data_IF_603120652446
#
_entry.id   IF_603120652446
#
_cell.length_a   1.000
_cell.length_b   1.000
_cell.length_c   1.000
_cell.angle_alpha   90.00
_cell.angle_beta   90.00
_cell.angle_gamma   90.00
#
_symmetry.space_group_name_H-M   'P 1'
#
loop_
_entity.id
_entity.type
_entity.pdbx_description
1 polymer ?
#
# COMPACT_ATOMS: atom_id res chain seq x y z
N UNK A 1 4.61 17.86 -6.73
CA UNK A 1 5.23 16.86 -5.57
C UNK A 1 6.72 16.84 -5.64
N UNK A 2 7.57 16.86 -4.34
CA UNK A 2 8.64 16.93 -4.24
C UNK A 2 9.01 15.14 -4.07
N UNK A 3 10.53 15.11 -5.37
CA UNK A 3 10.77 13.63 -5.69
C UNK A 3 10.86 12.62 -4.21
N UNK A 4 11.46 13.42 -3.36
CA UNK A 4 11.95 12.73 -1.69
C UNK A 4 10.39 12.26 -1.20
N UNK A 5 9.21 13.43 -1.53
CA UNK A 5 7.98 13.05 -0.88
C UNK A 5 7.18 11.63 -1.64
N UNK A 6 7.51 11.53 -2.51
CA UNK A 6 7.14 10.24 -3.64
C UNK A 6 7.51 9.13 -3.27
N UNK A 7 9.03 9.25 -3.12
CA UNK A 7 9.78 8.15 -2.50
C UNK A 7 9.27 7.70 -1.21
N UNK A 8 9.28 8.53 0.04
CA UNK A 8 8.56 8.24 1.72
C UNK A 8 7.27 7.76 0.99
N UNK A 9 6.53 7.90 0.19
CA UNK A 9 4.78 7.82 0.23
C UNK A 9 4.95 6.45 -0.44
N UNK A 10 5.99 6.29 -1.83
CA UNK A 10 6.51 4.80 -1.83
C UNK A 10 6.51 3.75 -1.00
N UNK A 11 7.30 3.88 -0.07
CA UNK A 11 7.92 3.27 1.02
C UNK A 11 6.90 2.65 1.82
N UNK A 12 6.07 4.21 2.37
CA UNK A 12 5.15 3.37 2.98
C UNK A 12 3.80 2.78 2.65
N UNK A 13 3.44 3.42 1.65
CA UNK A 13 2.51 2.24 0.71
C UNK A 13 3.10 0.91 0.76
N UNK A 14 3.91 0.75 0.51
CA UNK A 14 5.05 -0.74 0.50
C UNK A 14 4.81 -1.32 1.67
N UNK A 15 5.03 -0.53 2.74
CA UNK A 15 5.01 -1.27 3.95
C UNK A 15 3.60 -1.72 4.81
N UNK A 16 2.87 -0.60 4.24
CA UNK A 16 1.12 -1.25 4.35
C UNK A 16 0.72 -2.48 3.72
N UNK A 17 1.29 -2.70 2.65
CA UNK A 17 1.09 -3.87 1.42
C UNK A 17 1.81 -4.92 2.05
N UNK A 18 2.71 -5.08 2.55
CA UNK A 18 3.32 -5.95 3.16
C UNK A 18 3.33 -6.43 4.38
N UNK A 19 3.47 -5.64 5.31
CA UNK A 19 2.46 -6.15 6.01
C UNK A 19 1.19 -6.32 6.52
N UNK A 20 0.34 -6.11 5.61
CA UNK A 20 -1.21 -6.68 5.43
C UNK A 20 -1.11 -8.18 4.89
N UNK A 21 0.05 -8.22 4.15
CA UNK A 21 0.05 -9.29 3.14
C UNK A 21 0.50 -10.64 4.18
N UNK A 22 1.25 -10.15 5.30
CA UNK A 22 2.49 -11.19 6.18
C UNK A 22 0.97 -11.13 7.22
N UNK A 23 0.06 -10.83 7.66
CA UNK A 23 -0.70 -10.53 8.42
C UNK A 23 -2.22 -10.95 8.45
N UNK A 24 -2.48 -10.97 7.02
CA UNK A 24 -4.06 -11.63 7.01
C UNK A 24 -3.98 -12.93 6.98
N UNK A 25 -3.11 -14.33 6.48
CA UNK A 25 -3.35 -15.16 6.89
C UNK A 25 -3.52 -15.43 8.73
N UNK A 26 -2.97 -15.35 9.04
CA UNK A 26 -3.19 -15.02 10.42
C UNK A 26 -4.30 -14.95 11.02
N UNK A 27 -4.87 -14.09 10.09
CA UNK A 27 -6.79 -13.52 10.68
C UNK A 27 -7.60 -14.56 10.97
N UNK A 28 -8.69 -14.51 11.34
CA UNK A 28 -10.10 -15.26 11.69
C UNK A 28 -10.82 -15.09 10.01
N UNK A 29 -10.85 -15.77 9.12
CA UNK A 29 -11.42 -15.07 8.11
C UNK A 29 -12.97 -14.57 8.69
N UNK A 30 -13.64 -13.23 7.97
CA UNK A 30 -14.84 -13.09 8.23
C UNK A 30 -14.73 -11.81 9.52
N UNK A 31 -13.50 -11.86 10.65
CA UNK A 31 -13.52 -11.12 11.82
C UNK A 31 -12.94 -9.42 11.17
N UNK A 32 -13.59 -8.80 11.87
CA UNK A 32 -13.43 -7.21 11.68
C UNK A 32 -12.05 -6.97 11.32
N UNK A 33 -11.12 -7.46 12.27
CA UNK A 33 -9.14 -7.55 11.76
C UNK A 33 -9.25 -8.08 10.14
N UNK A 34 -9.97 -8.86 9.39
CA UNK A 34 -9.70 -9.74 8.18
C UNK A 34 -10.16 -8.67 7.57
N UNK A 35 -11.15 -7.86 7.46
CA UNK A 35 -11.92 -7.08 6.76
C UNK A 35 -11.39 -5.53 6.30
N UNK A 36 -10.79 -5.31 7.76
CA UNK A 36 -9.93 -4.57 7.85
C UNK A 36 -8.87 -4.39 6.84
N UNK A 37 -8.02 -5.56 7.38
CA UNK A 37 -6.36 -5.87 6.90
C UNK A 37 -6.64 -6.09 4.96
N UNK A 38 -7.63 -6.62 4.69
CA UNK A 38 -7.91 -6.44 3.53
C UNK A 38 -8.10 -5.49 2.70
N UNK A 39 -8.59 -4.34 3.28
CA UNK A 39 -9.23 -2.80 3.02
C UNK A 39 -7.69 -2.08 2.66
N UNK A 40 -7.07 -2.13 3.98
CA UNK A 40 -6.00 -1.78 4.00
C UNK A 40 -4.47 -1.93 3.01
N UNK A 41 -4.88 -3.41 2.75
CA UNK A 41 -3.75 -4.49 1.50
C UNK A 41 -4.63 -3.70 0.21
N UNK A 42 -6.23 -3.08 -0.26
CA UNK A 42 -5.82 -2.99 -0.89
C UNK A 42 -5.85 -1.54 -1.42
N UNK A 43 -6.04 -0.71 -0.43
CA UNK A 43 -5.79 0.74 -0.15
C UNK A 43 -4.04 1.01 -0.46
N UNK A 44 -3.40 0.56 0.18
CA UNK A 44 -1.85 0.17 -0.18
C UNK A 44 -1.45 -0.11 -1.69
N UNK A 45 -2.02 -0.81 -2.07
CA UNK A 45 -1.68 -1.71 -3.70
C UNK A 45 -2.14 -0.20 -4.59
N UNK A 46 -3.15 -0.21 -4.23
CA UNK A 46 -3.99 1.12 -5.20
C UNK A 46 -2.88 2.56 -5.12
N UNK A 47 -2.47 2.72 -3.99
CA UNK A 47 -1.25 3.88 -3.24
C UNK A 47 -0.07 3.83 -3.80
N UNK A 48 0.19 2.77 -3.64
CA UNK A 48 1.55 2.01 -4.65
C UNK A 48 1.76 2.55 -6.16
N UNK A 49 -0.02 1.63 -6.66
CA UNK A 49 0.01 1.97 -8.45
C UNK A 49 -0.16 3.66 -8.12
N UNK A 50 -0.33 4.09 -7.87
CA UNK A 50 -0.68 5.68 -8.61
C UNK A 50 0.28 6.61 -8.07
N UNK A 51 1.43 6.25 -6.86
CA UNK A 51 2.68 6.74 -7.07
C UNK A 51 3.50 6.40 -7.76
N UNK A 52 4.03 5.20 -8.21
CA UNK A 52 4.14 5.04 -9.35
C UNK A 52 4.46 5.41 -10.46
N UNK A 53 3.25 5.15 -10.80
CA UNK A 53 2.71 5.71 -12.39
C UNK A 53 3.10 7.78 -11.96
N UNK A 54 2.69 8.48 -11.11
CA UNK A 54 3.02 9.76 -11.17
C UNK A 54 4.77 10.00 -11.10
N UNK A 55 5.17 8.71 -10.29
CA UNK A 55 6.76 9.05 -10.83
C UNK A 55 7.32 8.41 -11.99
N UNK A 56 6.74 7.53 -12.93
CA UNK A 56 7.17 6.91 -13.97
C UNK A 56 6.81 8.65 -15.21
N UNK A 57 5.58 9.21 -14.59
CA UNK A 57 5.35 10.12 -15.53
C UNK A 57 6.11 11.28 -15.70
N UNK A 58 6.53 11.58 -14.50
CA UNK A 58 7.51 12.84 -13.93
C UNK A 58 8.68 12.34 -14.25
N UNK A 59 8.94 11.36 -15.17
CA UNK A 59 10.46 11.08 -15.35
C UNK A 59 10.68 10.87 -16.64
N UNK A 60 9.85 10.58 -17.77
CA UNK A 60 9.84 11.24 -19.10
C UNK A 60 9.54 12.68 -19.41
#
# INVERSE_FOLDING_TARGET
MNPQAAKAGLGMALFVVVASALVLPLEVPGSAEYVVTILALGAGLLGTGVIAYVIHRLAR
#
